data_IF_528218609479
#
_entry.id   IF_528218609479
#
_cell.length_a   1.000
_cell.length_b   1.000
_cell.length_c   1.000
_cell.angle_alpha   90.00
_cell.angle_beta   90.00
_cell.angle_gamma   90.00
#
_symmetry.space_group_name_H-M   'P 1'
#
loop_
_entity.id
_entity.type
_entity.pdbx_description
1 polymer ?
#
# COMPACT_ATOMS: atom_id res chain seq x y z
N UNK A 1 -75.97 18.45 10.40
CA UNK A 1 -74.81 17.60 11.60
C UNK A 1 -74.06 16.64 11.14
N UNK A 2 -74.43 16.03 10.10
CA UNK A 2 -73.77 14.74 9.39
C UNK A 2 -72.28 15.15 8.80
N UNK A 3 -72.19 16.54 8.23
CA UNK A 3 -71.16 16.66 7.59
C UNK A 3 -69.73 17.25 8.20
N UNK A 4 -69.82 17.49 9.62
CA UNK A 4 -68.58 17.88 10.95
C UNK A 4 -67.78 16.43 11.01
N UNK A 5 -68.43 15.28 11.14
CA UNK A 5 -67.46 14.31 11.36
C UNK A 5 -66.99 13.74 10.03
N UNK A 6 -67.62 14.04 9.32
CA UNK A 6 -66.09 13.92 7.88
C UNK A 6 -64.81 15.04 7.75
N UNK A 7 -64.79 15.72 8.30
CA UNK A 7 -64.32 16.90 8.66
C UNK A 7 -63.18 16.88 9.59
N UNK A 8 -63.86 16.39 10.76
CA UNK A 8 -62.82 16.01 11.96
C UNK A 8 -62.25 14.78 11.50
N UNK A 9 -62.81 13.88 11.09
CA UNK A 9 -61.71 12.67 10.51
C UNK A 9 -61.18 13.35 9.55
N UNK A 10 -61.26 13.85 8.57
CA UNK A 10 -60.04 14.40 7.58
C UNK A 10 -58.60 15.05 8.12
N UNK A 11 -59.27 16.00 9.20
CA UNK A 11 -58.33 16.70 9.56
C UNK A 11 -57.44 15.51 11.05
N UNK A 12 -57.94 14.37 10.89
CA UNK A 12 -57.03 13.19 11.72
C UNK A 12 -55.98 12.28 11.49
N UNK A 13 -55.93 12.44 9.91
CA UNK A 13 -55.56 11.80 9.47
C UNK A 13 -54.47 12.69 8.62
N UNK A 14 -53.69 14.06 9.22
CA UNK A 14 -52.56 14.45 8.32
C UNK A 14 -50.97 15.10 9.34
N UNK A 15 -51.04 13.92 10.62
CA UNK A 15 -49.98 14.13 11.64
C UNK A 15 -49.07 13.09 10.49
N UNK A 16 -48.25 13.28 10.33
CA UNK A 16 -47.14 12.52 10.07
C UNK A 16 -45.71 12.94 10.96
N UNK A 17 -45.78 12.69 12.26
CA UNK A 17 -44.25 12.96 13.22
C UNK A 17 -43.26 12.49 12.40
N UNK A 18 -42.47 13.68 11.68
CA UNK A 18 -41.06 12.92 11.55
C UNK A 18 -40.29 12.53 12.79
N UNK A 19 -39.32 11.30 12.54
CA UNK A 19 -38.82 11.19 13.93
C UNK A 19 -37.28 11.79 14.15
N UNK A 20 -37.01 12.92 13.01
CA UNK A 20 -35.78 13.50 12.81
C UNK A 20 -35.72 14.64 13.60
N UNK A 21 -34.26 14.16 13.85
CA UNK A 21 -33.85 15.57 14.70
C UNK A 21 -32.22 16.53 14.50
N UNK A 22 -32.92 17.73 13.87
CA UNK A 22 -31.71 18.99 13.38
C UNK A 22 -31.71 19.80 14.54
N UNK A 23 -30.06 19.79 14.26
CA UNK A 23 -29.60 20.84 15.19
C UNK A 23 -28.77 21.90 14.20
N UNK A 24 -29.84 23.12 14.54
CA UNK A 24 -29.15 24.56 13.12
C UNK A 24 -29.87 24.38 11.73
N UNK A 25 -30.67 23.03 11.56
CA UNK A 25 -31.57 23.08 10.29
C UNK A 25 -32.66 22.94 10.20
N UNK A 26 -33.11 23.21 9.67
CA UNK A 26 -35.29 23.09 9.29
C UNK A 26 -35.24 22.30 8.72
N UNK A 27 -34.92 21.47 7.68
CA UNK A 27 -34.89 20.52 6.64
C UNK A 27 -33.46 19.36 6.96
N UNK A 28 -33.75 18.74 7.76
CA UNK A 28 -32.75 17.41 8.38
C UNK A 28 -33.18 16.93 7.04
N UNK A 29 -31.71 16.39 6.81
CA UNK A 29 -31.74 14.94 5.59
C UNK A 29 -31.77 13.83 6.03
N UNK A 30 -31.17 13.39 7.57
CA UNK A 30 -30.71 12.27 7.93
C UNK A 30 -31.54 11.97 9.18
N UNK A 31 -31.61 11.20 10.29
CA UNK A 31 -31.96 11.09 11.36
C UNK A 31 -31.65 12.11 12.19
N UNK A 32 -30.49 12.37 12.52
CA UNK A 32 -30.04 13.49 13.02
C UNK A 32 -28.72 14.44 12.33
N UNK A 33 -29.54 15.35 11.97
CA UNK A 33 -28.90 16.40 10.97
C UNK A 33 -27.88 17.53 11.65
N UNK A 34 -26.95 17.97 11.81
CA UNK A 34 -26.48 18.88 12.54
C UNK A 34 -25.80 19.53 11.68
N UNK A 35 -26.04 20.83 11.46
CA UNK A 35 -25.64 22.11 10.96
C UNK A 35 -24.57 22.96 11.85
N UNK A 36 -23.81 22.05 12.30
CA UNK A 36 -22.47 22.45 13.01
C UNK A 36 -21.50 21.84 13.14
N UNK A 37 -20.67 22.26 14.65
CA UNK A 37 -19.82 21.17 15.08
C UNK A 37 -20.72 20.46 15.93
N UNK A 38 -20.18 18.62 15.93
CA UNK A 38 -20.33 17.59 16.90
C UNK A 38 -19.53 17.55 17.55
N UNK A 39 -19.77 17.58 19.55
CA UNK A 39 -18.77 17.28 20.31
C UNK A 39 -19.49 16.66 21.22
N UNK A 40 -18.79 14.95 20.99
CA UNK A 40 -19.17 13.79 22.30
C UNK A 40 -18.58 14.20 23.33
N UNK A 41 -19.09 14.22 24.23
CA UNK A 41 -18.50 13.71 25.87
C UNK A 41 -18.80 12.69 26.35
N UNK A 42 -18.38 12.35 27.97
CA UNK A 42 -18.94 11.30 28.50
C UNK A 42 -19.17 9.84 27.51
N UNK A 43 -18.57 9.64 26.96
CA UNK A 43 -18.32 8.06 26.51
C UNK A 43 -17.52 7.23 27.72
N UNK A 44 -18.75 6.47 28.50
CA UNK A 44 -18.46 5.93 29.55
C UNK A 44 -17.22 4.62 29.24
N UNK A 45 -16.43 4.88 29.80
CA UNK A 45 -15.21 3.87 29.93
C UNK A 45 -15.62 3.33 31.54
N UNK A 46 -15.66 2.13 31.47
CA UNK A 46 -15.94 1.66 33.10
C UNK A 46 -14.12 1.34 33.30
N UNK A 47 -13.89 2.91 33.86
CA UNK A 47 -12.61 3.79 34.03
C UNK A 47 -11.31 3.02 34.56
N UNK A 48 -11.78 1.17 34.92
CA UNK A 48 -10.68 0.78 35.52
C UNK A 48 -9.75 -0.61 35.32
N UNK A 49 -10.64 -1.22 34.54
CA UNK A 49 -10.30 -2.24 33.61
C UNK A 49 -10.08 -1.67 31.93
N UNK A 50 -10.53 -1.28 31.39
CA UNK A 50 -10.75 -0.88 30.04
C UNK A 50 -11.07 0.37 29.43
N UNK A 51 -9.61 1.35 29.05
CA UNK A 51 -9.44 2.55 28.85
C UNK A 51 -10.78 2.56 27.75
N UNK A 52 -11.07 3.48 27.65
CA UNK A 52 -11.84 3.75 25.66
C UNK A 52 -10.55 3.94 25.22
N UNK A 53 -10.51 3.04 24.10
CA UNK A 53 -9.40 2.82 23.01
C UNK A 53 -10.48 3.38 21.67
N UNK A 54 -9.59 4.79 21.27
CA UNK A 54 -10.22 4.80 19.98
C UNK A 54 -10.05 3.49 18.85
N UNK A 55 -10.91 2.58 17.91
CA UNK A 55 -10.32 1.90 17.50
C UNK A 55 -10.33 1.92 15.78
N UNK A 56 -11.57 2.88 15.63
CA UNK A 56 -11.79 3.13 14.15
C UNK A 56 -11.88 4.67 14.02
N UNK A 57 -11.28 5.13 12.92
CA UNK A 57 -11.49 6.75 12.06
C UNK A 57 -12.73 6.69 11.14
N UNK A 58 -13.37 7.29 11.50
CA UNK A 58 -15.19 7.48 10.92
C UNK A 58 -14.55 8.74 9.94
N UNK A 59 -15.26 8.49 8.46
CA UNK A 59 -15.33 9.66 7.62
C UNK A 59 -16.31 10.21 7.28
N UNK A 60 -16.74 11.25 6.02
CA UNK A 60 -18.22 11.26 5.98
C UNK A 60 -18.30 11.06 4.39
N UNK A 61 -19.67 11.08 3.98
CA UNK A 61 -19.77 10.48 2.34
C UNK A 61 -20.28 11.91 2.11
N UNK A 62 -20.82 11.90 0.36
CA UNK A 62 -21.24 12.86 0.04
C UNK A 62 -22.75 13.47 0.26
N UNK A 63 -22.93 12.62 1.35
CA UNK A 63 -24.60 12.80 2.06
C UNK A 63 -24.24 13.26 3.16
N UNK A 64 -23.43 13.20 3.43
CA UNK A 64 -23.06 14.00 5.29
C UNK A 64 -22.99 12.88 6.35
N UNK A 65 -22.84 11.38 5.88
CA UNK A 65 -23.42 10.19 6.73
C UNK A 65 -21.87 9.72 7.38
N UNK A 66 -22.29 9.49 8.52
CA UNK A 66 -20.70 9.05 9.14
C UNK A 66 -20.17 7.64 8.49
N UNK A 67 -19.44 7.31 7.81
CA UNK A 67 -18.61 5.86 7.44
C UNK A 67 -17.99 5.21 7.74
N UNK A 68 -17.24 4.26 7.67
CA UNK A 68 -16.35 3.58 8.29
C UNK A 68 -14.84 3.79 7.06
N UNK A 69 -13.57 4.56 7.61
CA UNK A 69 -12.68 4.54 6.73
C UNK A 69 -11.91 3.29 6.44
N UNK A 70 -11.73 2.68 5.69
CA UNK A 70 -10.70 1.74 5.25
C UNK A 70 -9.01 2.62 5.24
N UNK A 71 -8.15 2.14 6.23
CA UNK A 71 -7.15 2.73 6.03
C UNK A 71 -6.08 1.44 5.53
N UNK A 72 -5.38 1.36 4.25
CA UNK A 72 -4.73 0.67 3.33
C UNK A 72 -3.31 0.74 3.72
N UNK A 73 -2.14 0.11 3.09
CA UNK A 73 -1.06 -0.07 3.97
C UNK A 73 0.15 0.79 4.14
N UNK A 74 0.50 1.40 4.53
CA UNK A 74 1.92 2.34 4.78
C UNK A 74 1.17 3.52 5.41
N UNK A 75 0.06 3.18 6.08
CA UNK A 75 -0.70 4.63 7.06
C UNK A 75 -0.70 4.79 8.12
N UNK A 76 0.27 5.33 8.89
CA UNK A 76 0.07 5.43 10.34
C UNK A 76 -0.89 6.38 11.49
N UNK A 77 -1.44 6.13 11.95
CA UNK A 77 -1.95 7.34 12.98
C UNK A 77 -1.57 7.36 14.74
N UNK A 78 -0.77 8.61 14.08
CA UNK A 78 -0.12 8.88 15.42
C UNK A 78 -0.90 10.17 15.46
N UNK A 79 -0.60 10.61 17.28
CA UNK A 79 -0.94 11.63 17.79
C UNK A 79 -1.96 12.25 17.06
N UNK A 80 -3.22 11.41 17.13
CA UNK A 80 -4.14 12.37 15.83
C UNK A 80 -4.05 12.77 14.42
N UNK A 81 -2.59 12.48 13.63
CA UNK A 81 -2.58 12.61 12.27
C UNK A 81 -2.37 11.41 11.67
N UNK A 82 -2.51 11.38 10.61
CA UNK A 82 -2.53 9.83 9.32
C UNK A 82 -1.29 11.13 8.78
N UNK A 83 -0.47 10.05 8.44
CA UNK A 83 1.34 10.26 7.65
C UNK A 83 0.88 8.67 6.69
N UNK A 84 1.24 8.65 5.58
CA UNK A 84 1.63 8.11 4.88
C UNK A 84 3.33 7.79 5.58
N UNK A 85 3.52 6.48 5.65
CA UNK A 85 5.24 6.62 6.12
C UNK A 85 6.03 6.18 4.85
N UNK A 86 6.85 6.49 4.59
CA UNK A 86 7.69 6.12 3.31
C UNK A 86 8.43 4.79 3.86
N UNK A 87 8.26 3.60 3.25
CA UNK A 87 8.56 2.37 3.50
C UNK A 87 9.86 2.27 3.81
N UNK A 88 10.19 2.13 4.75
CA UNK A 88 11.37 1.67 5.10
C UNK A 88 12.03 0.55 3.84
N UNK A 89 13.42 0.43 3.01
CA UNK A 89 13.22 -0.45 2.36
C UNK A 89 14.11 -1.45 2.91
N UNK A 90 13.35 -2.69 3.00
CA UNK A 90 14.13 -3.82 3.88
C UNK A 90 15.25 -4.40 2.57
N UNK A 91 17.10 -4.86 3.30
CA UNK A 91 17.76 -5.32 3.08
C UNK A 91 17.63 -6.92 3.21
N UNK A 92 17.88 -7.75 1.75
CA UNK A 92 18.07 -9.03 1.70
C UNK A 92 19.19 -9.46 1.30
N UNK A 93 19.66 -10.59 1.15
CA UNK A 93 20.86 -11.57 0.92
C UNK A 93 20.44 -11.97 -0.79
N UNK A 94 20.90 -11.58 -1.56
CA UNK A 94 21.13 -12.48 -2.84
C UNK A 94 21.76 -14.49 -2.75
N UNK A 95 21.00 -15.04 -2.98
CA UNK A 95 21.40 -16.84 -2.45
C UNK A 95 22.94 -16.92 -3.03
N UNK A 96 24.13 -17.28 -2.15
CA UNK A 96 24.75 -18.28 -2.37
C UNK A 96 25.89 -18.04 -3.94
N UNK A 97 26.22 -16.45 -3.84
CA UNK A 97 26.90 -16.26 -5.11
C UNK A 97 28.47 -17.12 -5.14
N UNK A 98 28.43 -18.52 -5.42
CA UNK A 98 29.80 -18.59 -5.26
C UNK A 98 29.96 -19.11 -6.86
N UNK A 99 29.91 -17.62 -8.30
CA UNK A 99 30.34 -18.21 -9.39
C UNK A 99 30.44 -16.47 -10.05
N UNK A 100 31.65 -16.12 -11.07
CA UNK A 100 31.68 -14.65 -10.79
C UNK A 100 31.16 -14.50 -12.64
N UNK A 101 29.75 -15.13 -12.71
CA UNK A 101 28.90 -15.41 -13.42
C UNK A 101 27.62 -15.65 -12.96
N UNK A 102 26.66 -14.83 -13.18
CA UNK A 102 24.89 -15.17 -12.63
C UNK A 102 24.58 -15.06 -13.67
N UNK A 103 23.95 -16.10 -14.11
CA UNK A 103 22.86 -16.41 -15.03
C UNK A 103 21.96 -17.02 -14.31
N UNK A 104 20.11 -16.59 -14.93
CA UNK A 104 19.34 -16.81 -14.14
C UNK A 104 19.28 -16.61 -12.90
N UNK A 105 19.70 -15.94 -12.08
CA UNK A 105 19.92 -15.58 -10.58
C UNK A 105 18.37 -16.03 -10.18
N UNK A 106 17.87 -16.58 -9.16
CA UNK A 106 16.85 -16.67 -8.27
C UNK A 106 16.91 -15.94 -6.97
N UNK A 107 16.63 -14.77 -6.97
CA UNK A 107 16.14 -14.21 -5.77
C UNK A 107 15.39 -14.76 -4.64
N UNK A 108 14.55 -15.44 -4.70
CA UNK A 108 14.12 -16.09 -4.37
C UNK A 108 12.68 -14.95 -3.38
N UNK A 109 11.78 -14.37 -4.47
CA UNK A 109 11.39 -13.16 -4.64
C UNK A 109 9.75 -13.58 -4.29
N UNK A 110 9.35 -14.38 -4.97
CA UNK A 110 7.78 -15.07 -4.61
C UNK A 110 7.32 -14.74 -3.68
N UNK A 111 5.86 -14.91 -3.50
CA UNK A 111 5.63 -14.90 -1.89
C UNK A 111 5.51 -16.24 -0.95
N UNK A 112 5.83 -15.94 0.20
CA UNK A 112 6.56 -17.38 1.17
C UNK A 112 8.13 -17.51 1.09
N UNK A 113 8.98 -16.82 0.02
CA UNK A 113 10.29 -17.11 -0.05
C UNK A 113 11.16 -15.90 0.89
N UNK A 114 12.20 -16.47 1.17
CA UNK A 114 13.07 -15.65 2.42
C UNK A 114 12.81 -13.76 1.84
N UNK A 115 13.42 -13.60 0.32
CA UNK A 115 13.11 -12.52 0.33
C UNK A 115 11.86 -11.59 -0.29
N UNK A 116 10.77 -12.09 -0.23
CA UNK A 116 9.71 -11.64 -0.82
C UNK A 116 9.10 -10.07 -0.44
N UNK A 117 9.75 -9.76 0.98
CA UNK A 117 9.67 -8.50 1.35
C UNK A 117 10.39 -7.73 1.27
N UNK A 118 11.54 -8.00 0.35
CA UNK A 118 12.61 -7.59 0.18
C UNK A 118 12.84 -6.64 -1.06
N UNK A 119 13.61 -5.30 -0.34
CA UNK A 119 13.60 -4.72 -1.84
C UNK A 119 14.97 -4.38 -2.46
N UNK A 120 15.93 -4.35 -1.62
CA UNK A 120 17.47 -4.30 -1.54
C UNK A 120 18.18 -5.33 -1.64
N UNK A 121 18.52 -5.99 -2.50
CA UNK A 121 19.65 -7.11 -2.35
C UNK A 121 20.80 -7.79 -2.52
N UNK A 122 21.64 -7.64 -1.69
CA UNK A 122 22.63 -7.38 -1.07
C UNK A 122 23.26 -8.28 -1.73
N UNK A 123 24.78 -8.45 -2.55
CA UNK A 123 25.45 -8.76 -3.61
C UNK A 123 26.52 -9.30 -2.87
N UNK A 124 27.00 -10.50 -2.45
CA UNK A 124 28.52 -10.96 -2.01
C UNK A 124 29.17 -12.24 -2.66
N UNK A 125 29.81 -12.00 -3.21
CA UNK A 125 30.46 -13.20 -3.90
C UNK A 125 31.94 -13.10 -3.22
N UNK A 126 32.50 -14.69 -3.46
CA UNK A 126 33.62 -14.72 -2.72
C UNK A 126 34.77 -14.53 -3.86
N UNK A 127 34.46 -14.23 -5.01
CA UNK A 127 35.24 -13.90 -6.09
C UNK A 127 35.78 -12.60 -6.26
N UNK A 128 34.85 -11.77 -5.30
CA UNK A 128 35.36 -10.09 -6.28
C UNK A 128 33.95 -9.81 -6.89
N UNK A 129 34.32 -9.46 -8.27
CA UNK A 129 33.37 -8.99 -9.32
C UNK A 129 32.26 -9.98 -9.84
N UNK A 130 31.35 -9.30 -9.99
CA UNK A 130 30.68 -10.49 -10.52
C UNK A 130 29.97 -9.91 -11.67
N UNK A 131 29.56 -10.67 -12.81
CA UNK A 131 28.67 -10.65 -14.20
C UNK A 131 27.59 -11.09 -13.80
N UNK A 132 26.65 -10.09 -13.66
CA UNK A 132 25.28 -11.02 -13.82
C UNK A 132 24.50 -10.68 -15.67
N UNK A 133 24.02 -11.83 -16.00
CA UNK A 133 23.63 -11.72 -17.35
C UNK A 133 22.22 -12.19 -17.42
N UNK A 134 21.38 -12.55 -16.12
CA UNK A 134 19.61 -12.49 -15.88
C UNK A 134 19.48 -12.76 -14.42
N UNK A 135 17.86 -12.67 -14.04
CA UNK A 135 17.52 -13.01 -12.82
C UNK A 135 15.82 -13.59 -13.25
N UNK A 136 15.93 -14.60 -12.47
CA UNK A 136 14.51 -15.11 -12.73
C UNK A 136 13.01 -14.26 -12.91
N UNK A 137 12.00 -14.54 -12.88
CA UNK A 137 11.26 -13.67 -13.88
C UNK A 137 10.51 -13.19 -12.07
N UNK A 138 10.20 -11.62 -11.88
CA UNK A 138 9.66 -11.15 -10.86
C UNK A 138 7.69 -11.13 -11.08
N UNK A 139 7.28 -10.44 -10.22
CA UNK A 139 5.88 -10.01 -10.08
C UNK A 139 5.64 -8.70 -11.37
N UNK A 140 4.50 -8.46 -12.17
CA UNK A 140 4.41 -7.30 -12.78
C UNK A 140 5.42 -6.08 -12.16
N UNK A 141 5.90 -4.75 -12.65
CA UNK A 141 5.97 -3.55 -11.67
C UNK A 141 6.94 -3.71 -10.71
N UNK A 142 7.11 -5.18 -9.94
CA UNK A 142 8.03 -5.32 -8.80
C UNK A 142 9.74 -4.62 -8.93
N UNK A 143 10.18 -3.91 -8.03
CA UNK A 143 11.21 -3.24 -8.41
C UNK A 143 12.10 -3.69 -6.95
N UNK A 144 13.32 -3.75 -7.59
CA UNK A 144 14.43 -3.80 -6.56
C UNK A 144 15.48 -3.33 -6.84
N UNK A 145 16.42 -3.04 -6.00
CA UNK A 145 17.79 -2.60 -6.26
C UNK A 145 18.81 -3.73 -5.62
N UNK A 146 19.96 -3.49 -6.87
CA UNK A 146 21.23 -4.63 -6.65
C UNK A 146 22.69 -3.84 -5.95
N UNK A 147 22.53 -4.42 -4.75
CA UNK A 147 23.79 -3.96 -3.83
C UNK A 147 24.64 -4.13 -3.99
N UNK A 148 25.80 -4.18 -4.87
CA UNK A 148 27.56 -5.13 -4.95
C UNK A 148 28.23 -4.56 -3.42
N UNK A 149 27.99 -5.82 -2.53
CA UNK A 149 28.84 -5.71 -1.55
C UNK A 149 30.79 -5.79 -1.17
N UNK A 150 30.93 -6.79 -2.56
CA UNK A 150 31.95 -7.78 -2.72
C UNK A 150 32.67 -7.27 -3.40
N UNK A 151 32.33 -6.48 -4.21
CA UNK A 151 33.12 -6.02 -5.95
C UNK A 151 32.50 -5.37 -6.64
N UNK A 152 32.42 -5.01 -8.33
CA UNK A 152 31.91 -3.95 -8.76
C UNK A 152 30.95 -5.53 -9.67
N UNK A 153 29.56 -4.56 -9.59
CA UNK A 153 28.21 -5.49 -10.51
C UNK A 153 28.54 -5.24 -11.67
N UNK A 154 28.92 -6.05 -12.68
CA UNK A 154 28.79 -6.26 -14.38
C UNK A 154 27.72 -6.56 -14.98
N UNK A 155 26.89 -5.93 -15.42
CA UNK A 155 25.11 -6.13 -15.38
C UNK A 155 25.64 -6.41 -17.19
N UNK A 156 25.10 -7.66 -17.65
CA UNK A 156 25.51 -8.18 -19.32
C UNK A 156 24.10 -8.08 -19.90
N UNK A 157 23.18 -6.76 -20.23
CA UNK A 157 22.02 -7.07 -21.00
C UNK A 157 21.66 -8.05 -22.06
N UNK A 158 20.74 -8.87 -22.33
CA UNK A 158 20.37 -9.32 -23.46
C UNK A 158 21.00 -10.21 -23.95
N UNK A 159 22.16 -10.91 -22.93
CA UNK A 159 23.04 -12.00 -22.80
C UNK A 159 22.50 -13.09 -23.56
N UNK A 160 23.05 -13.95 -23.85
CA UNK A 160 22.30 -15.67 -24.81
C UNK A 160 23.22 -16.71 -23.39
N UNK A 161 23.79 -16.37 -22.43
CA UNK A 161 23.80 -16.72 -21.40
C UNK A 161 22.75 -16.83 -20.30
N UNK A 162 21.86 -16.77 -20.41
CA UNK A 162 20.83 -16.30 -19.21
C UNK A 162 19.14 -16.82 -20.19
N UNK A 163 18.23 -17.36 -19.80
CA UNK A 163 17.17 -18.01 -20.53
C UNK A 163 16.66 -17.03 -20.93
N UNK A 164 15.32 -16.48 -21.95
CA UNK A 164 15.31 -15.52 -22.73
C UNK A 164 14.16 -14.41 -21.74
N UNK A 165 13.22 -15.10 -21.04
CA UNK A 165 12.60 -14.20 -19.92
C UNK A 165 13.20 -13.78 -18.89
N UNK A 166 14.50 -14.25 -18.24
CA UNK A 166 15.17 -13.92 -17.41
C UNK A 166 16.69 -13.29 -17.57
N UNK A 167 16.39 -12.52 -18.79
CA UNK A 167 17.55 -11.83 -19.31
C UNK A 167 17.26 -10.05 -18.79
N UNK A 168 18.21 -9.52 -18.23
CA UNK A 168 18.11 -8.39 -18.33
C UNK A 168 18.23 -7.58 -19.65
N UNK A 169 17.05 -6.48 -19.88
CA UNK A 169 17.14 -5.71 -20.81
C UNK A 169 18.10 -4.23 -21.31
N UNK A 170 18.25 -4.63 -22.07
CA UNK A 170 19.05 -3.09 -22.30
C UNK A 170 20.48 -2.97 -23.79
N UNK A 171 20.84 -1.73 -23.62
CA UNK A 171 21.75 -1.46 -24.92
C UNK A 171 22.94 -1.89 -25.15
N UNK A 172 23.21 -1.55 -23.95
CA UNK A 172 24.78 -1.86 -23.13
C UNK A 172 24.97 -1.96 -21.55
N UNK A 173 26.67 -3.08 -21.40
CA UNK A 173 27.20 -3.48 -20.55
C UNK A 173 26.84 -2.24 -19.32
N UNK A 174 26.39 -2.20 -18.53
CA UNK A 174 25.74 -1.51 -16.77
C UNK A 174 27.41 -1.54 -16.07
N UNK A 175 27.74 -0.94 -15.15
CA UNK A 175 28.72 -1.65 -14.04
C UNK A 175 28.46 -0.32 -13.39
N UNK A 176 28.04 -1.13 -12.00
CA UNK A 176 27.49 -0.60 -10.60
C UNK A 176 29.02 -0.68 -10.17
N UNK A 177 29.30 0.40 -9.26
CA UNK A 177 30.75 -0.01 -8.53
C UNK A 177 30.21 -0.47 -7.09
N UNK A 178 31.08 -0.88 -6.85
CA UNK A 178 31.30 -1.81 -5.19
C UNK A 178 30.58 -0.47 -4.37
N UNK A 179 29.48 -1.15 -3.31
CA UNK A 179 28.93 0.48 -2.31
C UNK A 179 27.80 0.95 -3.60
N UNK A 180 27.58 0.93 -4.60
CA UNK A 180 26.48 1.53 -5.06
C UNK A 180 25.22 0.84 -5.77
N UNK A 181 24.61 1.44 -5.84
CA UNK A 181 23.29 0.48 -6.30
C UNK A 181 22.59 0.75 -7.20
N UNK A 182 21.69 -0.37 -7.93
CA UNK A 182 21.05 0.22 -9.38
C UNK A 182 19.83 -0.65 -8.89
N UNK A 183 18.82 0.42 -9.58
CA UNK A 183 17.23 -0.47 -9.12
C UNK A 183 17.08 -0.88 -10.65
N UNK A 184 16.56 -2.02 -10.82
CA UNK A 184 15.99 -2.71 -11.35
C UNK A 184 14.16 -2.90 -11.34
N UNK A 185 13.19 -2.53 -12.65
CA UNK A 185 11.79 -3.42 -12.81
C UNK A 185 11.62 -4.33 -12.95
N UNK A 186 11.18 -4.99 -13.27
CA UNK A 186 10.22 -6.17 -14.07
C UNK A 186 9.23 -6.16 -14.77
N UNK A 187 9.56 -5.92 -16.20
CA UNK A 187 8.27 -5.53 -16.85
C UNK A 187 7.84 -7.21 -17.22
N UNK A 188 6.23 -8.16 -16.71
CA UNK A 188 5.49 -8.58 -17.24
C UNK A 188 5.10 -9.16 -18.71
N UNK A 189 5.19 -7.88 -19.17
CA UNK A 189 4.56 -7.97 -21.09
C UNK A 189 5.68 -8.37 -21.86
N UNK A 190 6.79 -7.85 -21.13
CA UNK A 190 8.30 -7.96 -21.87
C UNK A 190 8.93 -9.28 -21.42
N UNK A 191 8.42 -9.58 -20.07
CA UNK A 191 9.26 -10.94 -19.58
C UNK A 191 10.39 -10.60 -19.24
N UNK A 192 11.15 -9.05 -18.72
CA UNK A 192 12.39 -8.68 -18.60
C UNK A 192 12.44 -8.16 -17.76
N UNK A 193 13.46 -8.00 -16.77
CA UNK A 193 13.95 -6.61 -15.74
C UNK A 193 14.83 -5.27 -16.57
N UNK A 194 14.16 -4.82 -16.39
CA UNK A 194 14.70 -3.27 -16.81
C UNK A 194 15.57 -2.51 -15.57
N UNK A 195 16.47 -2.14 -16.04
CA UNK A 195 17.55 -0.95 -15.48
C UNK A 195 16.88 0.05 -15.57
N UNK A 196 16.26 0.90 -14.50
CA UNK A 196 15.91 1.94 -13.86
C UNK A 196 17.79 2.80 -13.83
N UNK A 197 17.77 3.77 -15.14
CA UNK A 197 18.65 4.67 -15.31
C UNK A 197 18.45 5.89 -14.68
N UNK A 198 18.68 6.82 -13.58
CA UNK A 198 18.40 8.49 -13.73
C UNK A 198 19.20 9.36 -14.04
#
# INVERSE_FOLDING_TARGET
MKNLASLTFLLLIGYSSYSQVGINTTRPTSTLDVAGTIRVRGVKSDALLNPVQATKIVGMDELGNFVEVEIDENVILENNRLRAVDKVMEIGNAPGLNLPILSDLNLVLLPGEPNNTKNVMRMNSIFGNMFLTGIMPGQDGQKIWLYPNSGDLTIVPNSLLSLFGNRIEGNGTIIVKQFEMIQLMYDAARGKWIPMKY
#
